data_IF_229758933356
#
_entry.id   IF_229758933356
#
_cell.length_a   1.000
_cell.length_b   1.000
_cell.length_c   1.000
_cell.angle_alpha   90.00
_cell.angle_beta   90.00
_cell.angle_gamma   90.00
#
_symmetry.space_group_name_H-M   'P 1'
#
loop_
_entity.id
_entity.type
_entity.pdbx_description
1 polymer ?
#
# COMPACT_ATOMS: atom_id res chain seq x y z
N UNK A 1 13.16 -21.23 -7.58
CA UNK A 1 11.67 -21.51 -6.41
C UNK A 1 11.04 -20.40 -6.61
N UNK A 2 9.83 -20.59 -6.36
CA UNK A 2 8.22 -19.60 -6.95
C UNK A 2 8.25 -18.31 -5.93
N UNK A 3 8.11 -17.19 -6.21
CA UNK A 3 7.91 -16.45 -5.02
C UNK A 3 6.36 -15.80 -5.27
N UNK A 4 6.00 -15.42 -4.29
CA UNK A 4 4.46 -15.16 -3.93
C UNK A 4 4.20 -13.74 -3.37
N UNK A 5 3.60 -12.65 -4.39
CA UNK A 5 3.93 -11.18 -4.01
C UNK A 5 1.94 -10.83 -3.83
N UNK A 6 1.36 -10.75 -2.83
CA UNK A 6 0.41 -10.55 -2.45
C UNK A 6 -0.04 -9.29 -2.56
N UNK A 7 -1.26 -8.93 -2.86
CA UNK A 7 -1.43 -6.92 -2.61
C UNK A 7 -3.08 -6.69 -2.45
N UNK A 8 -3.11 -6.13 -1.31
CA UNK A 8 -4.42 -6.50 -1.06
C UNK A 8 -4.93 -4.35 -0.63
N UNK A 9 -6.49 -4.53 -0.81
CA UNK A 9 -7.24 -3.50 -1.17
C UNK A 9 -8.04 -3.47 0.31
N UNK A 10 -8.10 -2.59 1.30
CA UNK A 10 -8.59 -2.33 2.44
C UNK A 10 -9.52 -1.04 2.43
N UNK A 11 -10.62 -1.13 3.41
CA UNK A 11 -11.83 0.37 3.68
C UNK A 11 -11.17 1.01 4.33
N UNK A 12 -10.12 1.56 4.51
CA UNK A 12 -9.61 2.51 5.47
C UNK A 12 -9.08 1.83 6.93
N UNK A 13 -8.93 0.57 6.54
CA UNK A 13 -8.46 -0.47 8.36
C UNK A 13 -6.86 -1.03 7.86
N UNK A 14 -6.43 -0.43 6.82
CA UNK A 14 -5.14 -1.35 6.07
C UNK A 14 -4.24 -1.07 7.27
N UNK A 15 -3.81 -0.17 8.37
CA UNK A 15 -2.65 -0.31 9.29
C UNK A 15 -3.29 -1.26 10.13
N UNK A 16 -4.49 -1.67 10.62
CA UNK A 16 -4.38 -2.22 11.34
C UNK A 16 -4.83 -3.33 11.41
N UNK A 17 -4.76 -4.08 9.99
CA UNK A 17 -4.60 -5.67 9.13
C UNK A 17 -3.34 -5.41 9.64
N UNK A 18 -2.43 -5.21 8.81
CA UNK A 18 -1.24 -5.09 8.87
C UNK A 18 -0.42 -5.08 10.52
N UNK A 19 -0.83 -4.55 11.25
CA UNK A 19 -0.12 -4.25 12.70
C UNK A 19 -0.87 -6.10 13.32
N UNK A 20 -2.00 -6.68 13.30
CA UNK A 20 -2.71 -7.67 13.45
C UNK A 20 -1.79 -8.39 12.59
N UNK A 21 -1.35 -8.43 11.07
CA UNK A 21 -0.43 -9.23 10.51
C UNK A 21 0.83 -9.68 10.88
N UNK A 22 1.23 -8.69 11.55
CA UNK A 22 2.81 -8.46 12.27
C UNK A 22 2.92 -8.97 13.05
N UNK A 23 1.48 -8.75 14.41
CA UNK A 23 1.57 -9.70 15.78
C UNK A 23 1.59 -11.11 15.55
N UNK A 24 0.77 -11.76 14.57
CA UNK A 24 0.69 -13.28 14.10
C UNK A 24 1.59 -13.43 13.54
N UNK A 25 2.78 -12.92 12.90
CA UNK A 25 3.82 -13.72 12.49
C UNK A 25 4.87 -13.24 12.97
N UNK A 26 4.91 -11.88 13.72
CA UNK A 26 6.20 -12.01 14.44
C UNK A 26 7.22 -11.16 13.53
N UNK A 27 6.78 -10.94 12.16
CA UNK A 27 7.75 -9.65 11.40
C UNK A 27 7.69 -8.57 11.70
N UNK A 28 8.86 -7.79 10.45
CA UNK A 28 8.76 -6.07 10.57
C UNK A 28 8.25 -6.06 9.36
N UNK A 29 7.64 -4.41 9.26
CA UNK A 29 7.48 -3.94 7.84
C UNK A 29 8.63 -3.73 7.11
N UNK A 30 8.69 -4.27 5.69
CA UNK A 30 9.93 -4.02 4.85
C UNK A 30 9.50 -1.67 4.62
N UNK A 31 7.90 -1.76 4.69
CA UNK A 31 7.82 -0.48 3.87
C UNK A 31 6.55 0.09 4.53
N UNK A 32 6.09 1.11 5.51
CA UNK A 32 5.09 1.67 5.23
C UNK A 32 4.87 3.09 4.92
N UNK A 33 4.22 3.41 4.01
CA UNK A 33 3.96 5.21 3.64
C UNK A 33 2.24 5.31 3.42
N UNK A 34 1.96 6.23 3.89
CA UNK A 34 0.95 6.94 4.28
C UNK A 34 0.71 8.19 2.84
N UNK A 35 -0.66 8.55 2.56
CA UNK A 35 -1.02 9.17 1.06
C UNK A 35 -0.18 10.92 1.49
N UNK A 36 -0.24 11.40 3.22
CA UNK A 36 0.06 12.55 3.28
C UNK A 36 1.76 12.30 3.49
N UNK A 37 2.49 11.58 2.87
CA UNK A 37 4.36 11.75 2.68
C UNK A 37 4.34 11.64 1.30
N UNK A 38 3.34 11.47 0.70
CA UNK A 38 3.55 11.28 -0.83
C UNK A 38 3.78 12.59 -1.11
N UNK A 39 4.93 12.72 -2.21
CA UNK A 39 5.33 13.99 -3.20
C UNK A 39 4.27 14.99 -3.68
N UNK A 40 3.81 16.07 -3.69
CA UNK A 40 2.76 16.76 -4.24
C UNK A 40 2.92 16.92 -5.74
N UNK A 41 2.42 16.50 -6.50
CA UNK A 41 2.56 16.15 -8.27
C UNK A 41 1.89 17.30 -8.78
N UNK A 42 2.66 17.97 -9.46
CA UNK A 42 1.61 18.77 -10.52
C UNK A 42 0.28 18.51 -11.03
N UNK A 43 -0.76 19.03 -10.87
CA UNK A 43 -2.16 18.37 -11.37
C UNK A 43 -2.58 17.76 -10.35
N UNK A 44 -1.99 16.93 -9.30
CA UNK A 44 -2.84 16.33 -8.35
C UNK A 44 -3.95 17.36 -7.33
N UNK A 45 -5.34 16.94 -6.96
CA UNK A 45 -6.49 17.56 -6.15
C UNK A 45 -5.12 17.77 -5.03
N UNK A 46 -5.78 18.85 -3.63
CA UNK A 46 -5.24 18.40 -2.92
C UNK A 46 -6.09 17.22 -2.10
N UNK A 47 -5.21 16.44 -1.54
CA UNK A 47 -5.35 15.60 -0.43
C UNK A 47 -6.25 15.89 0.92
N UNK A 48 -7.23 15.61 1.06
CA UNK A 48 -8.88 15.74 2.22
C UNK A 48 -7.48 15.57 3.55
N UNK A 49 -7.63 16.52 4.50
CA UNK A 49 -6.64 15.97 5.51
C UNK A 49 -7.40 14.22 5.98
N UNK A 50 -8.53 13.94 5.79
CA UNK A 50 -9.79 12.83 6.45
C UNK A 50 -8.70 11.55 5.77
N UNK A 51 -8.10 11.90 4.56
CA UNK A 51 -7.71 11.08 3.29
C UNK A 51 -5.83 10.67 3.70
N UNK A 52 -5.40 11.30 4.05
CA UNK A 52 -3.54 11.48 4.48
C UNK A 52 -3.17 10.33 6.08
N UNK A 53 -3.96 9.99 6.30
CA UNK A 53 -3.46 8.71 7.40
C UNK A 53 -3.85 7.69 7.02
N UNK A 54 -4.30 7.29 5.71
CA UNK A 54 -4.55 6.12 5.29
C UNK A 54 -2.85 5.67 4.21
N UNK A 55 -3.09 4.35 4.29
CA UNK A 55 -1.93 3.63 3.70
C UNK A 55 -1.84 3.52 2.16
N UNK A 56 -1.01 4.44 2.07
CA UNK A 56 -0.69 4.18 0.08
C UNK A 56 -0.04 3.05 0.04
N UNK A 57 1.11 2.74 0.61
CA UNK A 57 1.25 2.01 0.60
C UNK A 57 1.84 0.79 1.87
N UNK A 58 2.02 -0.51 2.24
CA UNK A 58 2.51 -1.15 3.53
C UNK A 58 2.98 -2.61 2.60
N UNK A 59 4.22 -3.10 3.46
CA UNK A 59 4.38 -4.27 2.79
C UNK A 59 5.37 -4.65 3.94
N UNK A 60 5.13 -5.98 4.12
CA UNK A 60 5.66 -7.34 5.12
C UNK A 60 5.63 -8.70 4.40
N UNK A 61 7.16 -8.74 4.85
CA UNK A 61 7.59 -9.80 4.46
C UNK A 61 7.45 -10.98 5.53
N UNK A 62 7.15 -12.26 5.05
CA UNK A 62 6.58 -13.09 5.64
C UNK A 62 7.30 -14.54 5.54
N UNK A 63 8.40 -14.17 4.37
CA UNK A 63 9.16 -14.90 4.25
C UNK A 63 9.86 -14.90 3.53
N UNK A 64 10.97 -15.92 2.75
CA UNK A 64 11.85 -15.51 1.93
C UNK A 64 11.09 -15.18 0.16
N UNK A 65 9.89 -16.21 0.39
CA UNK A 65 9.47 -16.23 -1.26
C UNK A 65 8.07 -15.26 -0.89
N UNK A 66 7.61 -14.50 0.38
CA UNK A 66 6.29 -14.51 0.69
C UNK A 66 6.36 -12.96 0.66
N UNK A 67 5.72 -12.18 -0.04
CA UNK A 67 5.27 -10.76 0.42
C UNK A 67 3.72 -10.52 0.88
N UNK A 68 3.49 -9.90 1.66
CA UNK A 68 2.21 -9.13 1.70
C UNK A 68 2.44 -7.61 1.64
N UNK A 69 1.56 -7.16 0.80
CA UNK A 69 1.40 -5.53 0.43
C UNK A 69 -0.02 -5.56 0.84
N UNK A 70 0.02 -3.99 0.85
CA UNK A 70 -1.49 -3.19 0.94
C UNK A 70 -1.88 -1.79 0.74
N UNK A 71 -2.92 -1.00 0.93
CA UNK A 71 -3.43 0.06 0.60
C UNK A 71 -4.88 0.25 1.22
N UNK A 72 -4.92 1.44 1.34
CA UNK A 72 -6.38 1.80 1.60
C UNK A 72 -6.71 2.29 0.46
N UNK A 73 -8.43 2.12 -0.10
CA UNK A 73 -8.93 3.01 -0.76
C UNK A 73 -9.26 4.50 -0.53
N UNK A 74 -9.31 5.20 -1.68
CA UNK A 74 -9.40 6.44 -1.23
C UNK A 74 -10.70 6.96 -2.49
N UNK A 75 -11.58 7.80 -1.75
CA UNK A 75 -12.24 8.15 -2.86
C UNK A 75 -11.80 9.36 -3.66
N UNK A 76 -10.84 10.03 -3.88
CA UNK A 76 -9.93 10.58 -4.55
C UNK A 76 -9.40 9.50 -5.70
N UNK A 77 -9.07 8.25 -5.57
CA UNK A 77 -9.05 7.24 -6.43
C UNK A 77 -10.31 6.61 -7.54
N UNK A 78 -11.55 6.78 -6.92
CA UNK A 78 -12.47 6.89 -7.63
C UNK A 78 -12.95 7.88 -8.53
N UNK A 79 -12.96 9.07 -7.90
CA UNK A 79 -13.54 10.52 -8.97
C UNK A 79 -12.56 10.85 -9.61
N UNK A 80 -11.22 10.65 -9.79
CA UNK A 80 -10.06 10.95 -10.97
C UNK A 80 -10.42 10.09 -12.15
N UNK A 81 -11.57 9.17 -12.29
CA UNK A 81 -11.89 8.43 -13.72
C UNK A 81 -10.44 7.40 -14.15
N UNK A 82 -9.19 7.45 -12.98
CA UNK A 82 -8.32 6.73 -13.07
C UNK A 82 -8.64 5.45 -12.38
N UNK A 83 -8.58 3.95 -12.95
CA UNK A 83 -8.79 2.96 -12.73
C UNK A 83 -7.51 2.59 -12.58
N UNK A 84 -6.80 2.62 -11.30
CA UNK A 84 -5.14 2.82 -11.42
C UNK A 84 -5.58 1.22 -10.90
N UNK A 85 -5.38 0.46 -12.38
CA UNK A 85 -4.47 -0.92 -12.41
C UNK A 85 -2.87 -0.32 -12.05
N UNK A 86 -2.32 -0.97 -11.15
CA UNK A 86 -1.33 -0.29 -10.45
C UNK A 86 -0.17 -0.88 -11.72
N UNK A 87 0.59 0.05 -12.66
CA UNK A 87 1.30 -0.23 -13.42
C UNK A 87 2.38 -0.15 -12.20
N UNK A 88 2.54 -1.22 -11.73
CA UNK A 88 4.09 -2.04 -10.51
C UNK A 88 5.46 -1.93 -11.81
N UNK A 89 6.40 -1.15 -12.00
CA UNK A 89 7.21 -0.68 -12.43
C UNK A 89 8.05 -2.08 -11.60
N UNK A 90 7.74 -3.38 -12.23
CA UNK A 90 8.90 -3.99 -11.38
C UNK A 90 10.10 -4.08 -12.28
N UNK A 91 10.99 -3.53 -11.48
CA UNK A 91 12.17 -3.25 -11.56
C UNK A 91 12.92 -4.44 -11.74
N UNK A 92 13.08 -5.36 -12.95
CA UNK A 92 13.47 -6.71 -13.10
C UNK A 92 15.25 -6.76 -12.67
N UNK A 93 15.78 -6.38 -12.25
CA UNK A 93 17.36 -6.30 -11.98
C UNK A 93 16.91 -7.40 -11.03
N UNK A 94 16.89 -8.67 -11.20
CA UNK A 94 17.84 -10.17 -10.89
C UNK A 94 18.45 -10.85 -12.10
#
# INVERSE_FOLDING_TARGET
>A
MTTVNVYLAFDGNCREAFQFYQSVFGCEFSYLGTYGEMPKQEGMPPLPESEKDKIMHIALPISKETMLMGYDTTELFWKCGHSWRQHFYYDSHI
#
